data_IF_818737809180
#
_entry.id   IF_818737809180
#
_cell.length_a   1.000
_cell.length_b   1.000
_cell.length_c   1.000
_cell.angle_alpha   90.00
_cell.angle_beta   90.00
_cell.angle_gamma   90.00
#
_symmetry.space_group_name_H-M   'P 1'
#
loop_
_entity.id
_entity.type
_entity.pdbx_description
1 polymer ?
#
# COMPACT_ATOMS: atom_id res chain seq x y z
N UNK A 1 -14.16 1.28 15.07
CA UNK A 1 -15.24 2.51 14.47
C UNK A 1 -14.32 2.37 12.97
N UNK A 2 -14.90 3.15 12.11
CA UNK A 2 -14.45 3.78 10.74
C UNK A 2 -14.74 5.08 10.62
N UNK A 3 -13.94 5.59 10.28
CA UNK A 3 -13.42 7.67 10.29
C UNK A 3 -13.29 7.72 9.28
N UNK A 4 -13.49 9.27 8.71
CA UNK A 4 -13.03 9.75 7.14
C UNK A 4 -12.55 10.97 7.91
N UNK A 5 -11.46 11.16 7.53
CA UNK A 5 -10.79 12.20 7.28
C UNK A 5 -9.99 13.17 6.15
N UNK A 6 -10.45 14.37 6.38
CA UNK A 6 -9.56 15.52 5.70
C UNK A 6 -8.43 15.68 5.80
N UNK A 7 -7.07 15.21 5.14
CA UNK A 7 -5.69 15.24 5.54
C UNK A 7 -5.50 15.45 4.30
N UNK A 8 -4.60 16.34 3.84
CA UNK A 8 -3.20 16.59 2.81
C UNK A 8 -2.37 15.68 3.06
N UNK A 9 -2.09 15.17 1.68
CA UNK A 9 -0.74 14.22 1.76
C UNK A 9 0.65 15.13 1.76
N UNK A 10 1.89 14.25 2.40
CA UNK A 10 2.46 15.14 2.60
C UNK A 10 3.05 16.51 2.78
N UNK A 11 2.00 16.89 4.21
CA UNK A 11 2.12 17.90 4.90
C UNK A 11 2.62 17.82 6.76
N UNK A 12 3.63 18.50 6.96
CA UNK A 12 3.78 18.75 8.33
C UNK A 12 2.34 17.73 8.98
N UNK A 13 1.37 18.31 9.36
CA UNK A 13 0.02 17.78 9.59
C UNK A 13 -0.16 16.55 9.40
N UNK A 14 0.15 15.55 7.53
CA UNK A 14 0.25 14.15 7.84
C UNK A 14 1.46 14.08 8.37
N UNK A 15 2.11 14.58 8.35
CA UNK A 15 3.96 13.58 8.70
C UNK A 15 3.12 13.22 10.26
N UNK A 16 2.39 14.43 11.26
CA UNK A 16 2.13 14.43 12.46
C UNK A 16 1.54 13.29 12.96
N UNK A 17 0.35 13.48 11.88
CA UNK A 17 -0.91 12.41 11.42
C UNK A 17 -0.41 10.67 12.26
N UNK A 18 0.76 10.51 10.97
CA UNK A 18 1.48 9.14 10.96
C UNK A 18 2.54 8.85 12.50
N UNK A 19 2.82 9.84 12.91
CA UNK A 19 3.29 9.39 14.29
C UNK A 19 2.30 8.36 15.17
N UNK A 20 2.39 7.71 15.74
CA UNK A 20 1.72 6.68 16.58
C UNK A 20 0.79 6.11 15.64
N UNK A 21 0.53 5.79 14.59
CA UNK A 21 -0.26 5.07 13.38
C UNK A 21 0.39 4.16 12.53
N UNK A 22 -0.46 3.75 12.12
CA UNK A 22 -0.20 2.60 11.43
C UNK A 22 -0.73 2.55 9.80
N UNK A 23 0.25 3.27 8.71
CA UNK A 23 -0.80 2.95 7.19
C UNK A 23 -0.07 1.62 6.55
N UNK A 24 -0.80 2.34 5.30
CA UNK A 24 -0.79 0.72 4.35
C UNK A 24 0.31 0.08 4.21
N UNK A 25 1.44 1.08 3.98
CA UNK A 25 2.98 1.10 3.48
C UNK A 25 3.58 0.05 4.54
N UNK A 26 3.12 0.99 6.15
CA UNK A 26 3.74 -0.15 7.56
C UNK A 26 3.42 -2.00 7.36
N UNK A 27 2.16 -1.75 6.51
CA UNK A 27 2.12 -3.68 7.68
C UNK A 27 2.75 -4.57 6.75
N UNK A 28 3.49 -4.28 6.15
CA UNK A 28 4.60 -5.53 5.96
C UNK A 28 5.62 -5.41 6.78
N UNK A 29 5.87 -4.20 7.54
CA UNK A 29 7.33 -4.08 8.75
C UNK A 29 6.79 -5.00 9.80
N UNK A 30 4.86 -4.26 9.94
CA UNK A 30 4.30 -5.13 11.21
C UNK A 30 4.88 -6.61 11.16
N UNK A 31 4.28 -7.33 9.82
CA UNK A 31 4.78 -8.54 10.11
C UNK A 31 6.09 -8.89 9.60
N UNK A 32 7.20 -8.16 9.73
CA UNK A 32 8.63 -8.74 9.57
C UNK A 32 8.55 -9.26 7.66
N UNK A 33 7.71 -8.87 6.82
CA UNK A 33 8.11 -8.84 5.50
C UNK A 33 8.45 -7.82 4.35
N UNK A 34 9.09 -6.83 5.23
CA UNK A 34 9.26 -5.41 4.43
C UNK A 34 10.67 -5.74 4.25
N UNK A 35 10.64 -5.54 2.96
CA UNK A 35 12.29 -5.35 2.33
C UNK A 35 13.11 -4.37 2.52
N UNK A 36 12.65 -2.78 3.02
CA UNK A 36 12.71 -1.76 3.41
C UNK A 36 12.89 -1.56 4.77
N UNK A 37 12.20 -1.97 6.13
CA UNK A 37 12.92 -2.00 7.28
C UNK A 37 12.31 -2.98 8.05
N UNK A 38 12.78 -3.11 9.61
CA UNK A 38 12.34 -3.99 10.19
C UNK A 38 11.16 -3.93 10.91
N UNK A 39 10.04 -4.26 11.72
CA UNK A 39 9.18 -4.13 13.04
C UNK A 39 9.93 -3.33 13.86
N UNK A 40 11.14 -3.63 14.09
CA UNK A 40 11.82 -2.45 15.68
C UNK A 40 12.26 -0.93 14.74
N UNK A 41 12.39 -1.05 13.18
CA UNK A 41 12.84 -0.25 13.34
C UNK A 41 11.36 1.08 12.63
N UNK A 42 10.29 0.53 12.41
CA UNK A 42 8.79 0.99 12.45
C UNK A 42 8.33 1.22 13.63
N UNK A 43 8.85 0.64 14.73
CA UNK A 43 8.52 1.00 16.16
C UNK A 43 9.12 2.25 16.63
N UNK A 44 11.15 2.14 15.91
CA UNK A 44 11.14 3.11 16.89
C UNK A 44 11.05 4.53 15.68
N UNK A 45 10.24 4.41 14.82
CA UNK A 45 9.80 5.71 13.91
C UNK A 45 8.37 6.14 14.70
N UNK A 46 7.27 4.77 14.71
CA UNK A 46 6.10 5.16 15.52
C UNK A 46 6.58 5.71 16.52
N UNK A 47 7.23 5.98 17.82
CA UNK A 47 7.48 6.60 18.82
C UNK A 47 8.27 7.82 19.20
N UNK A 48 9.28 7.95 17.85
CA UNK A 48 9.75 9.26 17.53
C UNK A 48 11.61 9.09 17.74
N UNK A 49 11.86 7.71 18.07
CA UNK A 49 13.02 7.67 18.59
C UNK A 49 13.92 7.71 16.65
N UNK A 50 13.10 7.61 15.70
CA UNK A 50 13.82 7.40 14.48
C UNK A 50 12.87 8.32 13.62
N UNK A 51 14.03 9.64 13.06
CA UNK A 51 12.94 10.13 12.09
C UNK A 51 12.45 9.06 10.77
N UNK A 52 10.96 9.58 10.48
CA UNK A 52 10.41 8.96 9.43
C UNK A 52 11.55 9.19 8.28
N UNK A 53 12.80 8.73 7.82
CA UNK A 53 13.08 8.43 6.67
C UNK A 53 12.75 8.81 5.28
N UNK A 54 12.00 9.39 4.85
CA UNK A 54 11.68 10.24 3.18
C UNK A 54 13.25 9.44 2.37
N UNK A 55 12.81 8.84 1.70
CA UNK A 55 13.98 7.89 0.95
C UNK A 55 14.85 9.30 0.25
N UNK A 56 15.46 9.07 -0.04
CA UNK A 56 16.64 10.50 -0.74
C UNK A 56 15.96 10.95 -2.29
N UNK A 57 16.19 11.43 -2.18
CA UNK A 57 15.65 11.98 -3.84
C UNK A 57 16.33 10.88 -4.67
N UNK A 58 15.37 9.82 -4.75
CA UNK A 58 15.92 8.86 -5.78
C UNK A 58 14.92 8.74 -7.16
N UNK A 59 15.42 9.49 -8.10
CA UNK A 59 14.91 9.56 -9.60
C UNK A 59 13.69 8.48 -9.79
N UNK A 60 13.49 7.33 -9.25
CA UNK A 60 12.54 6.27 -9.30
C UNK A 60 11.68 6.84 -8.50
N UNK A 61 11.75 7.40 -7.41
CA UNK A 61 10.21 7.55 -6.77
C UNK A 61 9.87 8.77 -6.82
N UNK A 62 11.06 9.91 -7.32
CA UNK A 62 10.11 11.19 -8.20
C UNK A 62 9.25 10.16 -9.42
N UNK A 63 10.05 10.00 -10.16
CA UNK A 63 9.06 9.19 -10.94
C UNK A 63 7.67 8.22 -10.63
N UNK A 64 7.96 8.00 -10.01
CA UNK A 64 6.18 6.91 -9.63
C UNK A 64 5.48 7.64 -9.08
N UNK A 65 5.34 8.72 -8.08
CA UNK A 65 5.03 10.00 -7.15
C UNK A 65 4.05 11.26 -8.64
N UNK A 66 5.11 11.20 -10.05
CA UNK A 66 4.98 12.06 -11.37
C UNK A 66 4.07 11.01 -11.77
N UNK A 67 4.04 9.86 -12.02
CA UNK A 67 2.94 8.96 -13.20
C UNK A 67 1.86 8.61 -12.34
N UNK A 68 1.97 8.68 -10.93
CA UNK A 68 1.10 7.89 -10.37
C UNK A 68 -0.39 8.39 -11.05
N UNK A 69 -1.15 9.45 -10.97
CA UNK A 69 -2.21 9.91 -11.48
C UNK A 69 -2.40 9.79 -13.03
N UNK A 70 -1.08 9.61 -13.75
CA UNK A 70 -1.30 9.40 -15.30
C UNK A 70 -1.59 8.56 -15.53
N UNK A 71 -1.36 6.66 -14.44
CA UNK A 71 -1.61 5.58 -14.69
C UNK A 71 -3.08 5.61 -14.10
N UNK A 72 -3.52 6.14 -12.88
CA UNK A 72 -5.08 6.25 -12.68
C UNK A 72 -5.62 6.38 -14.07
N UNK A 73 -5.33 7.86 -14.31
CA UNK A 73 -6.36 8.54 -15.57
C UNK A 73 -6.15 7.31 -16.87
N UNK A 74 -5.33 7.21 -16.98
CA UNK A 74 -4.52 6.01 -18.13
C UNK A 74 -5.81 4.49 -17.88
N UNK A 75 -6.02 3.93 -16.43
CA UNK A 75 -7.20 3.20 -15.70
C UNK A 75 -8.63 3.31 -16.41
N UNK A 76 -8.85 4.56 -15.58
CA UNK A 76 -10.44 5.26 -15.72
C UNK A 76 -10.73 4.98 -17.21
N UNK A 77 -9.93 5.59 -18.22
CA UNK A 77 -10.31 5.59 -19.54
C UNK A 77 -10.10 4.13 -20.36
N UNK A 78 -9.15 3.15 -19.92
CA UNK A 78 -9.53 1.68 -20.38
C UNK A 78 -10.51 0.72 -19.70
N UNK A 79 -10.80 1.20 -18.33
CA UNK A 79 -11.98 0.89 -17.72
C UNK A 79 -13.32 1.15 -17.32
N UNK A 80 -13.61 2.63 -18.24
CA UNK A 80 -14.69 3.00 -18.60
C UNK A 80 -16.51 2.66 -18.35
N UNK A 81 -16.08 1.69 -19.05
CA UNK A 81 -17.05 0.70 -19.36
C UNK A 81 -17.35 -0.62 -17.67
N UNK A 82 -16.32 -0.84 -16.97
CA UNK A 82 -16.12 -1.60 -15.46
C UNK A 82 -16.36 -0.86 -14.46
N UNK A 83 -15.32 0.60 -14.50
CA UNK A 83 -15.65 1.09 -12.88
C UNK A 83 -15.56 2.75 -13.40
N UNK A 84 -16.78 3.06 -12.11
CA UNK A 84 -16.35 4.33 -12.28
C UNK A 84 -15.17 4.94 -11.01
N UNK A 85 -14.33 5.98 -11.56
CA UNK A 85 -13.16 5.85 -10.95
C UNK A 85 -13.37 7.15 -10.10
N UNK A 86 -12.74 7.46 -8.62
CA UNK A 86 -12.63 8.95 -8.18
C UNK A 86 -11.12 8.78 -7.39
N UNK A 87 -10.73 9.95 -7.62
CA UNK A 87 -9.38 10.34 -7.14
C UNK A 87 -10.08 11.35 -5.61
N UNK A 88 -9.23 11.03 -4.52
CA UNK A 88 -9.31 11.83 -3.11
C UNK A 88 -8.10 11.74 -2.44
N UNK A 89 -7.00 12.42 -2.95
CA UNK A 89 -5.76 12.66 -2.45
C UNK A 89 -6.05 13.11 -1.09
N UNK A 90 -6.91 14.32 -0.61
CA UNK A 90 -7.17 14.16 0.89
C UNK A 90 -7.99 13.39 1.65
N UNK A 91 -8.56 12.32 1.29
CA UNK A 91 -9.18 11.66 2.23
C UNK A 91 -8.19 10.69 2.84
N UNK A 92 -8.36 10.43 3.87
CA UNK A 92 -7.98 9.36 4.78
C UNK A 92 -9.19 8.54 5.78
N UNK A 93 -9.07 7.42 5.26
CA UNK A 93 -9.78 6.14 6.29
C UNK A 93 -9.12 6.13 7.31
N UNK A 94 -9.55 5.90 8.66
CA UNK A 94 -9.43 5.39 9.88
C UNK A 94 -9.66 4.41 10.54
N UNK A 95 -8.81 2.91 10.81
CA UNK A 95 -9.86 2.12 11.41
C UNK A 95 -9.44 2.39 13.19
N UNK A 96 -10.42 1.99 14.16
CA UNK A 96 -9.88 2.12 15.37
C UNK A 96 -9.08 2.91 15.96
N UNK A 97 -8.70 3.96 15.01
CA UNK A 97 -8.29 5.39 15.88
C UNK A 97 -6.73 5.03 15.52
N UNK A 98 -6.04 3.83 15.12
CA UNK A 98 -4.76 3.89 14.66
C UNK A 98 -4.07 3.27 13.17
N UNK A 99 -5.07 2.49 12.71
CA UNK A 99 -5.03 1.71 11.20
C UNK A 99 -5.60 2.69 10.30
N UNK A 100 -4.71 3.21 9.47
CA UNK A 100 -5.19 4.68 8.37
C UNK A 100 -4.78 3.82 7.12
N UNK A 101 -5.43 4.23 5.82
CA UNK A 101 -5.51 3.97 4.76
C UNK A 101 -5.46 5.39 3.86
N UNK A 102 -4.58 5.79 2.94
CA UNK A 102 -4.93 6.79 1.86
C UNK A 102 -4.82 6.65 0.53
N UNK A 103 -5.55 6.13 -0.35
CA UNK A 103 -6.09 5.74 -1.50
C UNK A 103 -5.32 6.47 -2.99
N UNK A 104 -4.50 5.62 -3.55
CA UNK A 104 -4.70 5.88 -4.87
C UNK A 104 -5.78 6.50 -5.60
N UNK A 105 -6.66 5.80 -5.68
CA UNK A 105 -7.93 5.94 -6.58
C UNK A 105 -9.51 5.01 -5.78
N UNK A 106 -10.50 5.32 -5.84
CA UNK A 106 -12.00 5.09 -4.89
C UNK A 106 -12.40 4.28 -6.32
N UNK A 107 -12.76 3.22 -6.77
CA UNK A 107 -13.49 2.17 -7.58
C UNK A 107 -14.88 2.17 -7.07
N UNK A 108 -16.12 2.30 -7.98
CA UNK A 108 -17.23 1.51 -8.02
C UNK A 108 -17.65 0.63 -9.42
N UNK A 109 -17.44 -0.54 -9.05
CA UNK A 109 -18.05 -1.50 -10.36
C UNK A 109 -19.52 -1.37 -10.74
N UNK A 110 -19.53 -0.62 -12.05
CA UNK A 110 -20.80 -0.36 -12.17
C UNK A 110 -21.95 -1.40 -12.28
N UNK A 111 -21.25 -2.87 -12.89
CA UNK A 111 -22.56 -3.89 -12.61
C UNK A 111 -23.04 -4.64 -11.26
N UNK A 112 -22.37 -4.01 -10.41
CA UNK A 112 -22.70 -4.61 -8.79
C UNK A 112 -22.92 -3.39 -8.01
N UNK A 113 -22.31 -2.34 -8.34
CA UNK A 113 -22.32 -1.22 -7.02
C UNK A 113 -21.30 -1.49 -6.13
N UNK A 114 -20.42 -2.56 -5.84
CA UNK A 114 -19.32 -3.05 -5.14
C UNK A 114 -18.63 -1.47 -5.27
N UNK A 115 -18.21 -1.11 -3.93
CA UNK A 115 -17.01 -0.30 -3.88
C UNK A 115 -15.49 -1.08 -3.66
N UNK A 116 -14.62 -0.25 -4.54
CA UNK A 116 -12.95 -0.73 -4.56
C UNK A 116 -12.30 -0.07 -4.59
N UNK A 117 -11.27 -0.55 -4.43
CA UNK A 117 -9.88 0.37 -4.57
C UNK A 117 -8.95 0.29 -5.56
N UNK A 118 -8.29 1.45 -6.16
CA UNK A 118 -7.32 1.13 -7.30
C UNK A 118 -5.99 1.46 -6.25
N UNK A 119 -5.15 0.50 -6.46
CA UNK A 119 -3.49 0.73 -5.88
C UNK A 119 -2.92 0.72 -7.14
N UNK A 120 -1.72 1.96 -7.80
CA UNK A 120 -1.13 1.83 -8.42
C UNK A 120 0.28 1.36 -8.12
N UNK A 121 1.08 0.53 -8.46
CA UNK A 121 2.64 0.52 -8.83
C UNK A 121 3.31 0.68 -9.91
N UNK A 122 4.55 1.43 -9.16
CA UNK A 122 5.50 1.67 -10.43
C UNK A 122 6.75 0.92 -10.07
N UNK A 123 7.53 0.24 -10.81
CA UNK A 123 7.94 -1.60 -10.63
C UNK A 123 9.52 -1.30 -11.77
N UNK A 124 10.27 -0.17 -11.53
CA UNK A 124 11.53 -0.76 -12.58
C UNK A 124 12.05 -2.03 -12.38
N UNK A 125 12.31 -2.49 -13.56
CA UNK A 125 13.03 -3.69 -13.42
C UNK A 125 14.28 -4.05 -14.37
N UNK A 126 15.74 -3.99 -13.09
CA UNK A 126 16.30 -3.61 -13.78
C UNK A 126 17.26 -4.78 -13.58
N UNK A 127 16.59 -6.18 -13.16
CA UNK A 127 16.81 -7.89 -14.03
C UNK A 127 16.03 -8.64 -13.73
N UNK A 128 16.51 -9.73 -14.00
CA UNK A 128 14.94 -11.00 -14.47
C UNK A 128 14.30 -11.42 -12.62
N UNK A 129 15.34 -11.47 -11.91
CA UNK A 129 14.66 -11.67 -10.22
C UNK A 129 13.63 -10.68 -10.00
N UNK A 130 13.57 -9.48 -10.37
CA UNK A 130 12.14 -8.39 -10.47
C UNK A 130 10.90 -9.18 -11.05
N UNK A 131 11.35 -9.28 -12.01
CA UNK A 131 10.06 -10.31 -12.88
C UNK A 131 9.69 -11.95 -11.92
N UNK A 132 10.74 -12.32 -11.85
CA UNK A 132 10.51 -13.60 -10.97
C UNK A 132 9.55 -13.26 -9.55
N UNK A 133 9.33 -12.05 -8.78
CA UNK A 133 8.77 -11.91 -7.74
C UNK A 133 7.53 -12.08 -8.09
N UNK A 134 6.95 -11.07 -9.75
CA UNK A 134 5.98 -11.02 -9.61
C UNK A 134 5.20 -12.09 -10.84
N UNK A 135 5.94 -13.22 -10.92
CA UNK A 135 5.31 -14.25 -11.96
C UNK A 135 3.94 -14.74 -11.37
N UNK A 136 3.44 -15.19 -10.62
CA UNK A 136 2.80 -16.08 -9.82
C UNK A 136 2.41 -15.48 -8.51
N UNK A 137 2.58 -14.58 -8.09
CA UNK A 137 2.34 -13.69 -7.05
C UNK A 137 1.92 -12.43 -7.01
N UNK A 138 1.83 -11.75 -5.90
CA UNK A 138 1.97 -10.40 -5.75
C UNK A 138 3.05 -10.31 -4.53
N UNK A 139 4.65 -9.64 -4.61
CA UNK A 139 5.09 -9.29 -3.67
C UNK A 139 4.66 -9.30 -2.09
N UNK A 140 5.23 -9.82 -1.05
CA UNK A 140 4.34 -9.74 0.25
C UNK A 140 4.28 -8.25 0.61
N UNK A 141 5.26 -7.51 0.54
CA UNK A 141 5.26 -6.01 0.77
C UNK A 141 3.90 -5.21 0.19
N UNK A 142 3.91 -5.69 -1.06
CA UNK A 142 2.67 -4.95 -1.89
C UNK A 142 0.88 -5.94 -1.63
N UNK A 143 1.50 -7.38 -1.03
CA UNK A 143 -0.28 -8.02 -0.60
C UNK A 143 -0.48 -7.18 0.82
N UNK A 144 0.30 -7.46 1.71
CA UNK A 144 0.23 -6.62 3.19
C UNK A 144 -0.52 -5.49 3.01
N UNK A 145 0.11 -4.77 2.23
CA UNK A 145 -0.59 -2.79 2.03
C UNK A 145 -1.80 -3.06 1.25
N UNK A 146 -2.23 -4.25 0.14
CA UNK A 146 -3.68 -4.26 -0.04
C UNK A 146 -4.64 -4.57 0.71
N UNK A 147 -3.87 -6.08 1.50
CA UNK A 147 -4.79 -6.46 2.98
C UNK A 147 -5.48 -5.32 3.86
N UNK A 148 -4.23 -4.54 4.12
CA UNK A 148 -4.41 -3.27 5.08
C UNK A 148 -5.50 -2.34 4.44
N UNK A 149 -5.69 -2.21 3.23
CA UNK A 149 -6.47 -1.16 2.50
C UNK A 149 -7.86 -1.42 2.73
N UNK A 150 -7.94 -3.29 2.79
CA UNK A 150 -8.90 -3.52 2.38
C UNK A 150 -10.00 -3.68 3.82
N UNK A 151 -8.92 -4.20 4.61
CA UNK A 151 -9.07 -3.98 6.85
C UNK A 151 -10.04 -2.85 7.15
N UNK A 152 -8.94 -1.86 6.68
CA UNK A 152 -8.92 -0.19 6.95
C UNK A 152 -10.50 0.88 6.76
N UNK A 153 -10.39 -0.04 4.94
CA UNK A 153 -11.63 0.90 4.37
C UNK A 153 -13.05 0.27 4.45
N UNK A 154 -12.88 -1.18 4.48
CA UNK A 154 -14.16 -2.10 4.58
C UNK A 154 -15.05 -2.21 3.12
N UNK A 155 -13.60 -1.94 1.71
CA UNK A 155 -14.34 -2.59 0.69
C UNK A 155 -13.92 -3.51 0.05
N UNK A 156 -14.85 -3.90 -0.78
CA UNK A 156 -14.97 -5.15 -1.47
C UNK A 156 -13.57 -6.00 -1.87
N UNK A 157 -13.18 -4.92 -3.26
CA UNK A 157 -12.23 -5.74 -3.29
C UNK A 157 -11.23 -4.21 -3.93
N UNK A 158 -9.89 -4.91 -4.09
CA UNK A 158 -8.27 -4.13 -4.97
C UNK A 158 -7.98 -4.43 -6.54
N UNK A 159 -7.99 -3.28 -6.93
CA UNK A 159 -7.32 -3.38 -8.38
C UNK A 159 -5.93 -2.84 -8.35
N UNK A 160 -4.82 -3.52 -7.94
CA UNK A 160 -3.64 -3.35 -7.90
C UNK A 160 -2.98 -3.26 -9.36
N UNK A 161 -2.37 -2.47 -9.72
CA UNK A 161 -1.97 -1.89 -10.87
C UNK A 161 -0.81 -1.46 -10.78
N UNK A 162 0.45 -2.84 -11.29
CA UNK A 162 1.84 -2.52 -11.42
C UNK A 162 2.14 -2.55 -12.87
N UNK A 163 2.85 -1.15 -13.25
CA UNK A 163 2.99 -0.51 -14.27
C UNK A 163 5.13 -1.19 -14.10
N UNK A 164 5.24 -2.27 -15.07
CA UNK A 164 6.80 -2.44 -14.99
C UNK A 164 7.53 -1.47 -15.64
N UNK A 165 8.68 -0.83 -15.74
CA UNK A 165 9.31 0.19 -16.59
C UNK A 165 10.65 -1.21 -16.44
N UNK A 166 11.39 -0.91 -17.96
CA UNK A 166 13.18 -1.20 -17.90
C UNK A 166 13.70 -0.78 -19.16
N UNK A 167 14.67 -0.93 -19.67
CA UNK A 167 15.56 -0.38 -20.69
C UNK A 167 15.61 -1.89 -21.77
N UNK A 168 14.57 -1.07 -22.82
CA UNK A 168 15.23 -2.60 -23.82
C UNK A 168 16.15 -3.11 -24.96
N UNK A 169 16.26 -3.52 -25.80
CA UNK A 169 17.51 -3.89 -25.89
C UNK A 169 18.13 -2.68 -27.08
N UNK A 170 17.24 -2.01 -27.16
CA UNK A 170 17.53 -1.04 -28.45
C UNK A 170 17.65 0.36 -27.37
N UNK A 171 17.89 0.39 -25.98
CA UNK A 171 18.20 1.10 -25.47
C UNK A 171 17.00 2.22 -25.18
N UNK A 172 15.86 1.99 -25.05
CA UNK A 172 14.88 2.72 -24.87
C UNK A 172 14.25 2.23 -23.90
N UNK A 173 12.98 3.43 -23.48
CA UNK A 173 12.09 2.95 -22.06
C UNK A 173 11.26 1.94 -23.02
N UNK A 174 11.32 0.69 -22.10
CA UNK A 174 9.80 -0.17 -22.38
C UNK A 174 8.58 -0.13 -20.97
N UNK A 175 7.37 -0.14 -21.31
CA UNK A 175 6.47 -0.37 -20.41
C UNK A 175 5.94 -1.52 -20.52
N UNK A 176 5.19 -2.23 -19.45
CA UNK A 176 4.09 -2.99 -19.12
C UNK A 176 3.34 -2.99 -17.79
N UNK A 177 2.03 -2.83 -17.96
CA UNK A 177 0.99 -2.87 -17.05
C UNK A 177 0.54 -4.04 -16.80
N UNK A 178 0.00 -5.05 -15.87
CA UNK A 178 -0.89 -5.72 -15.63
C UNK A 178 -1.67 -5.58 -14.40
N UNK A 179 -2.61 -6.16 -14.06
CA UNK A 179 -3.87 -5.76 -13.46
C UNK A 179 -3.93 -7.16 -12.45
N UNK A 180 -4.17 -6.98 -11.62
CA UNK A 180 -4.06 -7.87 -10.04
C UNK A 180 -5.45 -7.15 -9.74
N UNK A 181 -6.87 -8.39 -9.50
CA UNK A 181 -7.39 -7.97 -9.02
C UNK A 181 -7.72 -8.72 -8.09
N UNK A 182 -7.73 -8.60 -6.23
CA UNK A 182 -8.00 -9.38 -4.97
C UNK A 182 -9.38 -8.83 -4.68
N UNK A 183 -10.62 -10.01 -4.23
CA UNK A 183 -11.54 -9.57 -3.52
C UNK A 183 -11.58 -10.27 -1.93
N UNK A 184 -12.22 -9.46 -1.37
CA UNK A 184 -12.95 -10.15 -0.12
C UNK A 184 -13.48 -11.51 -0.13
N UNK A 185 -13.86 -12.02 -0.83
CA UNK A 185 -14.60 -12.89 -1.30
C UNK A 185 -13.31 -14.26 -2.16
N UNK A 186 -12.09 -13.72 -2.28
CA UNK A 186 -10.95 -15.04 -2.60
C UNK A 186 -10.77 -15.59 -1.32
N UNK A 187 -10.37 -16.72 -1.82
CA UNK A 187 -10.12 -17.95 -0.56
C UNK A 187 -8.72 -17.70 0.14
N UNK A 188 -8.91 -17.47 1.42
CA UNK A 188 -7.72 -17.28 2.04
C UNK A 188 -7.64 -15.22 2.67
N UNK A 189 -8.38 -14.92 1.52
CA UNK A 189 -8.08 -13.51 2.07
C UNK A 189 -8.55 -12.58 3.21
N UNK A 190 -9.68 -13.06 3.68
CA UNK A 190 -10.29 -13.24 5.09
C UNK A 190 -9.25 -13.19 6.54
N UNK A 191 -8.96 -14.68 6.15
CA UNK A 191 -8.19 -15.05 6.86
C UNK A 191 -6.91 -14.45 6.93
N UNK A 192 -6.43 -14.19 5.76
CA UNK A 192 -4.80 -13.36 5.94
C UNK A 192 -5.15 -11.90 6.52
N UNK A 193 -6.07 -11.15 6.24
CA UNK A 193 -7.10 -10.25 6.92
C UNK A 193 -6.91 -9.88 8.60
N UNK A 194 -7.69 -11.00 8.82
CA UNK A 194 -7.72 -11.28 10.24
C UNK A 194 -6.19 -11.69 11.05
N UNK A 195 -5.25 -11.91 10.23
CA UNK A 195 -3.77 -12.77 10.03
C UNK A 195 -3.59 -11.21 10.80
N UNK A 196 -3.53 -10.08 9.91
CA UNK A 196 -2.83 -8.79 9.74
C UNK A 196 -3.46 -7.81 10.81
N UNK A 197 -4.82 -8.05 10.97
CA UNK A 197 -5.21 -7.10 12.21
C UNK A 197 -5.03 -7.18 13.79
N UNK A 198 -4.68 -8.61 13.95
CA UNK A 198 -4.08 -9.46 14.96
C UNK A 198 -2.68 -8.68 15.38
N UNK A 199 -2.11 -8.80 14.28
CA UNK A 199 -0.61 -8.35 14.48
C UNK A 199 -0.36 -6.91 14.68
N UNK A 200 -1.15 -6.44 14.05
CA UNK A 200 -1.20 -4.51 13.65
C UNK A 200 -1.42 -4.26 15.30
N UNK A 201 -3.02 -4.78 15.72
CA UNK A 201 -3.59 -4.30 16.97
C UNK A 201 -2.36 -4.67 18.18
N UNK A 202 -1.75 -5.99 18.18
CA UNK A 202 -0.15 -6.50 19.03
C UNK A 202 0.52 -5.35 18.84
N UNK A 203 1.09 -5.11 17.76
CA UNK A 203 2.28 -3.90 17.01
C UNK A 203 1.56 -2.77 18.07
N UNK A 204 0.64 -2.26 18.02
CA UNK A 204 0.40 -0.71 18.42
C UNK A 204 0.27 -0.95 20.07
N UNK A 205 0.06 -2.07 20.39
CA UNK A 205 0.07 -2.17 22.33
C UNK A 205 1.62 -2.05 22.42
N UNK A 206 2.89 -2.63 21.84
CA UNK A 206 4.11 -2.14 21.64
C UNK A 206 4.54 -0.28 21.79
N UNK A 207 3.65 0.27 21.12
CA UNK A 207 4.08 1.29 20.45
C UNK A 207 3.42 2.52 21.59
N UNK A 208 2.26 2.17 22.22
CA UNK A 208 1.29 2.72 23.63
C UNK A 208 2.39 2.38 25.02
N UNK A 209 3.02 1.14 25.03
CA UNK A 209 3.67 1.12 26.05
C UNK A 209 5.32 1.58 25.93
N UNK A 210 5.67 2.15 24.72
CA UNK A 210 6.71 2.48 24.29
C UNK A 210 7.72 1.31 24.40
N UNK A 211 7.64 0.19 24.47
CA UNK A 211 8.24 -1.27 24.86
C UNK A 211 8.50 -1.56 23.64
N UNK A 212 9.91 -2.31 23.39
CA UNK A 212 10.45 -2.52 22.18
C UNK A 212 9.84 -4.05 21.66
N UNK A 213 9.50 -4.47 20.68
CA UNK A 213 8.45 -5.47 19.62
C UNK A 213 10.07 -6.27 20.03
N UNK A 214 9.57 -7.76 19.54
CA UNK A 214 10.45 -8.78 19.45
C UNK A 214 10.77 -8.66 18.08
N UNK A 215 11.87 -8.68 17.80
CA UNK A 215 12.30 -8.60 16.09
C UNK A 215 12.07 -9.66 15.75
N UNK A 216 11.23 -9.19 14.10
CA UNK A 216 10.67 -10.43 13.52
C UNK A 216 11.54 -10.96 12.41
N UNK A 217 12.06 -11.73 12.28
CA UNK A 217 12.88 -12.19 10.99
C UNK A 217 11.90 -12.41 9.77
N UNK A 218 12.33 -12.00 8.37
CA UNK A 218 12.01 -12.22 7.58
C UNK A 218 12.03 -13.90 6.91
N UNK A 219 10.96 -14.27 6.36
CA UNK A 219 10.87 -15.60 5.96
C UNK A 219 12.13 -16.37 5.31
N UNK A 220 12.23 -17.74 5.88
CA UNK A 220 13.81 -17.93 4.77
C UNK A 220 13.46 -18.83 3.13
#
# INVERSE_FOLDING_TARGET
>A
MLEVIKLKHNTPEWLEFRNGRIGASDAAAVLGRSNWKSNQELWEEKIGLRKHVEFPEDERIGYGAAVEELNLKLFAVQYADKYKVKTNKTVVYVKDGFQFASLDGELEDIKTGELGIYEGKEVWVDSSLVWEKWKNKIPDQYYCQVLHQLLTTGRKFVVLNPTFRWIDRDGEIATKTRRITIRLSDAGIMEDIKYLDEAEHEFQEYVKRKERPPRLLPPL
#
